data_IF_794962479174
#
_entry.id   IF_794962479174
#
_cell.length_a   1.000
_cell.length_b   1.000
_cell.length_c   1.000
_cell.angle_alpha   90.00
_cell.angle_beta   90.00
_cell.angle_gamma   90.00
#
_symmetry.space_group_name_H-M   'P 1'
#
loop_
_entity.id
_entity.type
_entity.pdbx_description
1 polymer ?
#
# COMPACT_ATOMS: atom_id res chain seq x y z
N UNK A 1 -2.65 -10.26 -11.32
CA UNK A 1 -3.38 -12.53 -12.20
C UNK A 1 -3.50 -11.88 -13.54
N UNK A 2 -2.21 -12.86 -14.24
CA UNK A 2 -2.16 -13.01 -15.50
C UNK A 2 -3.71 -13.13 -16.08
N UNK A 3 -4.25 -12.46 -17.30
CA UNK A 3 -5.40 -12.33 -17.84
C UNK A 3 -5.36 -13.70 -18.58
N UNK A 4 -6.40 -14.57 -18.40
CA UNK A 4 -6.94 -15.77 -18.93
C UNK A 4 -6.83 -15.81 -20.27
N UNK A 5 -6.96 -14.57 -21.51
CA UNK A 5 -6.89 -14.94 -22.48
C UNK A 5 -5.95 -14.71 -23.57
N UNK A 6 -4.92 -14.63 -23.03
CA UNK A 6 -3.97 -15.05 -23.30
C UNK A 6 -3.18 -16.40 -23.45
N UNK A 7 -3.50 -17.14 -22.55
CA UNK A 7 -2.79 -18.39 -21.86
C UNK A 7 -4.16 -19.15 -22.81
N UNK A 8 -4.80 -18.68 -22.75
CA UNK A 8 -6.10 -19.89 -23.65
C UNK A 8 -5.86 -19.76 -25.35
N UNK A 9 -5.14 -18.63 -25.69
CA UNK A 9 -5.24 -18.28 -27.13
C UNK A 9 -3.69 -19.29 -27.06
N UNK A 10 -2.62 -19.08 -26.90
CA UNK A 10 -1.84 -20.16 -26.04
C UNK A 10 -2.02 -21.58 -26.86
N UNK A 11 -2.89 -21.36 -25.88
CA UNK A 11 -3.27 -23.34 -25.59
C UNK A 11 -3.92 -23.57 -27.04
N UNK A 12 -4.68 -22.87 -26.72
CA UNK A 12 -5.42 -23.45 -28.38
C UNK A 12 -4.31 -23.77 -29.78
N UNK A 13 -3.55 -22.77 -29.95
CA UNK A 13 -2.78 -22.97 -30.85
C UNK A 13 -1.56 -23.61 -30.66
N UNK A 14 -1.29 -24.04 -29.48
CA UNK A 14 -0.36 -25.23 -29.04
C UNK A 14 -1.23 -26.58 -29.63
N UNK A 15 -2.03 -26.83 -29.04
CA UNK A 15 -3.19 -28.04 -29.37
C UNK A 15 -3.35 -28.49 -31.20
N UNK A 16 -3.41 -26.96 -31.96
CA UNK A 16 -3.47 -26.58 -33.02
C UNK A 16 -2.20 -27.04 -34.02
N UNK A 17 -1.11 -26.62 -33.42
CA UNK A 17 0.39 -26.92 -34.17
C UNK A 17 1.61 -26.81 -33.72
N UNK A 18 1.42 -27.20 -32.72
CA UNK A 18 2.42 -28.59 -31.54
C UNK A 18 3.09 -26.97 -30.99
N UNK A 19 4.43 -26.81 -31.02
CA UNK A 19 5.22 -25.92 -30.28
C UNK A 19 5.08 -24.73 -31.54
N UNK A 20 4.45 -23.63 -30.21
CA UNK A 20 4.60 -22.19 -30.55
C UNK A 20 5.51 -21.22 -31.59
N UNK A 21 7.11 -21.63 -30.68
CA UNK A 21 8.10 -21.18 -31.36
C UNK A 21 8.10 -21.46 -33.18
N UNK A 22 7.04 -22.01 -33.63
CA UNK A 22 7.45 -22.38 -35.07
C UNK A 22 6.78 -21.33 -35.98
N UNK A 23 5.89 -20.55 -35.35
CA UNK A 23 5.26 -19.29 -36.42
C UNK A 23 5.71 -18.85 -36.84
N UNK A 24 5.44 -18.69 -38.45
CA UNK A 24 6.05 -17.62 -39.06
C UNK A 24 4.97 -16.10 -38.54
N UNK A 25 5.98 -15.01 -38.85
CA UNK A 25 5.62 -14.21 -38.22
C UNK A 25 4.51 -13.09 -38.28
N UNK A 26 3.75 -13.43 -40.08
CA UNK A 26 2.84 -13.00 -40.34
C UNK A 26 1.95 -13.92 -40.29
N UNK A 27 1.73 -14.99 -40.27
CA UNK A 27 1.08 -16.28 -40.18
C UNK A 27 -0.37 -15.64 -39.29
N UNK A 28 -1.65 -15.87 -39.28
CA UNK A 28 -3.05 -15.63 -39.13
C UNK A 28 -2.68 -15.78 -37.27
N UNK A 29 -2.03 -17.29 -36.91
CA UNK A 29 -2.12 -17.33 -35.28
C UNK A 29 -1.65 -16.42 -35.06
N UNK A 30 0.02 -16.32 -35.65
CA UNK A 30 1.00 -14.73 -34.74
C UNK A 30 0.38 -14.09 -34.69
N UNK A 31 -0.24 -13.49 -35.41
CA UNK A 31 -1.13 -12.02 -35.36
C UNK A 31 -2.79 -12.31 -34.30
N UNK A 32 -2.78 -13.42 -33.65
CA UNK A 32 -3.67 -13.74 -32.83
C UNK A 32 -2.96 -13.57 -31.61
N UNK A 33 -1.98 -14.36 -31.25
CA UNK A 33 -0.87 -14.57 -30.22
C UNK A 33 -0.62 -12.98 -30.17
N UNK A 34 -0.13 -11.83 -31.04
CA UNK A 34 0.06 -10.48 -30.50
C UNK A 34 -1.07 -9.60 -30.12
N UNK A 35 -2.22 -9.91 -30.91
CA UNK A 35 -3.81 -9.38 -30.37
C UNK A 35 -4.04 -9.43 -28.91
N UNK A 36 -3.55 -11.32 -28.71
CA UNK A 36 -4.00 -11.37 -27.23
C UNK A 36 -3.27 -11.04 -26.32
N UNK A 37 -1.86 -10.54 -26.57
CA UNK A 37 -0.75 -9.76 -25.61
C UNK A 37 -1.14 -8.64 -25.36
N UNK A 38 -1.21 -7.58 -26.86
CA UNK A 38 -1.60 -6.64 -26.10
C UNK A 38 -3.37 -6.04 -25.64
N UNK A 39 -4.00 -6.94 -25.67
CA UNK A 39 -5.13 -7.05 -24.84
C UNK A 39 -5.13 -6.89 -23.40
N UNK A 40 -4.05 -7.99 -23.17
CA UNK A 40 -3.74 -8.72 -21.59
C UNK A 40 -2.82 -7.24 -20.54
N UNK A 41 -1.93 -7.27 -21.92
CA UNK A 41 -0.79 -5.67 -21.09
C UNK A 41 -1.72 -4.57 -21.27
N UNK A 42 -3.07 -4.02 -21.42
CA UNK A 42 -3.70 -3.58 -21.53
C UNK A 42 -4.74 -3.44 -20.51
N UNK A 43 -5.27 -4.70 -19.51
CA UNK A 43 -5.79 -4.82 -18.95
C UNK A 43 -5.27 -5.27 -17.63
N UNK A 44 -3.91 -5.52 -17.85
CA UNK A 44 -2.70 -5.14 -16.56
C UNK A 44 -2.33 -4.21 -16.34
N UNK A 45 -2.24 -3.20 -17.14
CA UNK A 45 -2.40 -1.26 -17.08
C UNK A 45 -3.47 -1.14 -16.49
N UNK A 46 -4.69 -1.10 -16.71
CA UNK A 46 -5.93 -0.95 -16.19
C UNK A 46 -6.06 -1.63 -14.78
N UNK A 47 -5.61 -2.61 -14.77
CA UNK A 47 -6.00 -3.67 -13.24
C UNK A 47 -4.70 -2.72 -12.26
N UNK A 48 -3.64 -2.83 -12.49
CA UNK A 48 -2.46 -1.63 -11.81
C UNK A 48 -3.04 -0.95 -11.17
N UNK A 49 -3.39 0.89 -12.12
CA UNK A 49 -4.17 1.52 -11.70
C UNK A 49 -5.64 1.72 -10.88
N UNK A 50 -5.95 0.50 -11.08
CA UNK A 50 -7.38 0.30 -10.58
C UNK A 50 -6.84 -0.05 -9.40
N UNK A 51 -6.01 -1.35 -8.74
CA UNK A 51 -5.50 -1.40 -7.38
C UNK A 51 -4.49 -0.09 -6.85
N UNK A 52 -4.12 0.10 -7.21
CA UNK A 52 -3.30 1.49 -6.63
C UNK A 52 -4.47 2.16 -6.19
N UNK A 53 -5.60 2.71 -7.17
CA UNK A 53 -6.15 3.58 -6.53
C UNK A 53 -7.04 3.20 -5.15
N UNK A 54 -7.83 1.89 -5.30
CA UNK A 54 -8.09 1.19 -4.08
C UNK A 54 -7.59 0.71 -3.02
N UNK A 55 -5.96 0.90 -3.07
CA UNK A 55 -5.32 0.17 -1.78
C UNK A 55 -5.41 1.27 -0.65
N UNK A 56 -5.76 1.04 0.41
CA UNK A 56 -6.10 1.80 1.65
C UNK A 56 -4.96 2.03 2.24
N UNK A 57 -3.97 1.74 1.93
CA UNK A 57 -2.56 2.01 2.92
C UNK A 57 -1.74 2.47 1.87
N UNK A 58 -2.14 3.49 0.90
CA UNK A 58 -1.52 4.14 -0.14
C UNK A 58 -0.53 5.28 0.72
N UNK A 59 0.89 5.49 0.75
CA UNK A 59 1.96 6.23 1.05
C UNK A 59 1.40 7.03 1.51
N UNK A 60 0.78 7.74 0.88
CA UNK A 60 0.18 9.10 0.87
C UNK A 60 -0.70 9.52 2.30
N UNK A 61 -1.60 8.61 2.92
CA UNK A 61 -1.73 8.79 4.11
C UNK A 61 -1.15 8.71 5.00
N UNK A 62 -0.09 7.83 5.61
CA UNK A 62 1.03 7.77 6.49
C UNK A 62 1.75 9.19 6.55
N UNK A 63 2.20 9.64 5.22
CA UNK A 63 2.66 10.70 5.19
C UNK A 63 1.95 11.63 5.63
N UNK A 64 0.71 12.32 5.30
CA UNK A 64 -0.41 13.12 5.37
C UNK A 64 -0.19 12.97 7.07
N UNK A 65 -0.49 11.61 7.63
CA UNK A 65 -0.63 11.43 9.36
C UNK A 65 0.68 12.15 9.70
N UNK A 66 2.22 11.32 9.42
CA UNK A 66 3.39 11.89 10.21
C UNK A 66 3.16 13.49 10.21
N UNK A 67 3.28 13.94 8.90
CA UNK A 67 3.33 15.18 8.58
C UNK A 67 2.27 16.17 9.16
N UNK A 68 1.38 15.46 9.99
CA UNK A 68 0.09 16.18 10.31
C UNK A 68 0.11 17.73 10.57
N UNK A 69 2.03 18.30 11.62
CA UNK A 69 2.01 19.64 12.33
C UNK A 69 3.05 20.34 11.54
N UNK A 70 3.47 19.82 9.97
CA UNK A 70 4.26 20.45 9.83
C UNK A 70 3.88 21.90 9.32
N UNK A 71 2.96 22.81 9.44
CA UNK A 71 2.34 23.71 8.93
C UNK A 71 2.93 24.86 10.40
N UNK A 72 2.79 23.81 11.66
CA UNK A 72 2.51 24.50 13.15
C UNK A 72 4.11 24.53 13.43
N UNK A 73 4.83 23.15 13.35
CA UNK A 73 6.15 23.16 13.46
C UNK A 73 6.77 24.16 12.55
N UNK A 74 6.58 24.67 11.24
CA UNK A 74 7.56 25.29 10.58
C UNK A 74 6.68 27.07 10.73
N UNK A 75 5.66 27.32 11.32
CA UNK A 75 5.21 28.58 11.96
C UNK A 75 5.91 28.69 13.20
N UNK A 76 5.96 27.97 14.52
CA UNK A 76 7.27 28.23 15.32
C UNK A 76 8.74 28.29 14.89
N UNK A 77 8.84 27.64 13.96
CA UNK A 77 10.46 27.72 13.55
C UNK A 77 10.49 29.43 13.00
N UNK A 78 9.77 30.21 11.90
CA UNK A 78 9.55 31.28 11.79
C UNK A 78 9.41 32.50 12.76
N UNK A 79 8.53 31.44 13.47
CA UNK A 79 8.71 33.12 15.05
C UNK A 79 9.65 32.70 15.74
N UNK A 80 10.63 32.00 15.96
CA UNK A 80 12.07 31.92 16.50
C UNK A 80 12.97 32.81 16.18
N UNK A 81 12.88 33.59 16.54
CA UNK A 81 14.57 34.63 16.19
C UNK A 81 15.54 33.93 16.24
N UNK A 82 16.65 34.49 15.41
CA UNK A 82 17.78 33.64 15.52
C UNK A 82 18.50 33.31 16.87
N UNK A 83 18.82 32.40 16.95
CA UNK A 83 19.74 32.27 19.15
C UNK A 83 18.79 31.59 19.51
N UNK A 84 17.57 31.81 19.60
CA UNK A 84 16.35 31.14 20.54
C UNK A 84 16.91 29.29 20.85
N UNK A 85 16.24 28.94 21.83
CA UNK A 85 16.42 27.94 21.85
C UNK A 85 14.75 27.34 21.82
N UNK A 86 14.68 26.30 21.06
CA UNK A 86 12.90 25.65 20.38
C UNK A 86 12.40 25.75 21.28
N UNK A 87 11.06 26.32 21.00
CA UNK A 87 9.88 26.06 22.29
C UNK A 87 9.86 24.52 22.81
N UNK A 88 9.21 24.13 24.25
CA UNK A 88 9.18 22.52 24.58
C UNK A 88 8.13 22.06 23.40
N UNK A 89 7.22 23.05 23.33
CA UNK A 89 5.88 22.55 22.13
C UNK A 89 6.44 21.87 20.39
N UNK A 90 7.74 22.79 20.45
CA UNK A 90 8.51 23.00 18.73
C UNK A 90 9.07 21.36 18.83
N UNK A 91 9.63 21.31 20.10
CA UNK A 91 10.11 19.84 20.49
C UNK A 91 9.55 18.48 20.59
N UNK A 92 8.18 18.90 21.41
CA UNK A 92 7.45 17.28 21.18
C UNK A 92 7.20 17.41 19.82
N UNK A 93 7.14 18.33 18.95
CA UNK A 93 6.07 18.27 17.67
C UNK A 93 7.53 17.52 16.74
N UNK A 94 7.97 18.07 17.13
CA UNK A 94 9.77 17.97 16.53
C UNK A 94 10.17 16.41 16.17
N UNK A 95 9.57 15.55 17.76
CA UNK A 95 9.86 14.19 18.44
C UNK A 95 9.41 13.38 18.20
N UNK A 96 7.62 13.51 18.11
CA UNK A 96 6.86 12.96 17.69
C UNK A 96 6.90 12.95 16.02
N UNK A 97 7.05 13.85 15.10
CA UNK A 97 7.39 13.71 14.10
C UNK A 97 8.58 12.43 13.78
N UNK A 98 9.27 12.72 14.22
CA UNK A 98 10.53 11.75 14.13
C UNK A 98 10.91 10.18 14.82
N UNK A 99 9.62 10.43 15.22
CA UNK A 99 9.61 8.83 16.40
C UNK A 99 8.72 8.01 15.16
N UNK A 100 7.47 8.74 14.51
CA UNK A 100 6.36 8.18 13.81
C UNK A 100 7.07 7.50 12.62
N UNK A 101 7.84 8.54 11.54
CA UNK A 101 9.13 8.83 10.78
C UNK A 101 10.03 7.51 10.68
N UNK A 102 10.48 7.26 11.69
CA UNK A 102 11.20 5.59 12.51
C UNK A 102 10.24 5.01 12.03
N UNK A 103 9.51 4.66 12.91
CA UNK A 103 7.83 3.83 12.82
C UNK A 103 7.61 3.32 11.34
N UNK A 104 7.70 4.57 10.63
CA UNK A 104 7.45 4.09 9.27
C UNK A 104 7.78 3.22 8.43
N UNK A 105 9.60 3.55 8.96
CA UNK A 105 10.88 2.49 8.07
C UNK A 105 10.58 1.78 8.86
N UNK A 106 10.27 0.95 9.85
CA UNK A 106 10.28 -0.08 10.64
C UNK A 106 9.55 -1.12 10.23
N UNK A 107 8.03 -0.41 9.95
CA UNK A 107 6.52 -0.56 9.75
C UNK A 107 5.84 0.03 10.29
N UNK A 108 5.10 0.62 10.08
CA UNK A 108 3.83 1.00 11.02
C UNK A 108 2.48 0.62 11.52
N UNK A 109 2.28 0.62 12.67
CA UNK A 109 1.47 -0.41 13.42
C UNK A 109 0.80 -0.22 12.64
N UNK A 110 -0.90 -0.95 12.48
CA UNK A 110 -2.06 -0.38 12.61
C UNK A 110 -3.04 -1.52 12.30
N UNK A 111 -4.24 -0.87 12.22
CA UNK A 111 -5.40 -2.07 12.09
C UNK A 111 -5.09 -2.28 10.77
N UNK A 112 -5.71 -4.07 10.24
CA UNK A 112 -5.51 -4.51 8.90
C UNK A 112 -7.02 -3.58 8.45
N UNK A 113 -6.73 -2.78 7.72
CA UNK A 113 -8.39 -1.96 6.77
C UNK A 113 -8.20 -2.23 5.41
N UNK A 114 -7.58 -3.05 5.10
CA UNK A 114 -8.46 -4.34 4.09
C UNK A 114 -9.42 -5.48 4.55
N UNK A 115 -9.64 -5.57 5.43
CA UNK A 115 -10.30 -6.55 5.87
C UNK A 115 -12.04 -5.97 6.77
N UNK A 116 -12.57 -6.64 6.06
CA UNK A 116 -13.53 -6.23 5.91
C UNK A 116 -14.12 -6.05 7.91
N UNK A 117 -14.37 -7.46 8.30
CA UNK A 117 -14.16 -7.49 9.73
C UNK A 117 -14.04 -6.18 10.83
N UNK A 118 -12.27 -5.95 10.22
CA UNK A 118 -11.78 -5.10 10.97
C UNK A 118 -12.53 -3.49 10.53
N UNK A 119 -12.79 -3.15 9.51
CA UNK A 119 -13.56 -2.38 9.35
C UNK A 119 -14.66 -1.94 9.82
N UNK A 120 -15.61 -3.04 9.74
CA UNK A 120 -16.79 -2.99 10.86
C UNK A 120 -16.54 -3.01 12.45
N UNK A 121 -15.59 -3.84 12.92
CA UNK A 121 -15.56 -3.54 13.91
C UNK A 121 -15.00 -2.21 14.30
N UNK A 122 -14.28 -0.94 14.00
CA UNK A 122 -13.55 -0.50 13.72
C UNK A 122 -14.46 1.15 14.12
N UNK A 123 -15.47 0.50 13.06
CA UNK A 123 -16.46 1.65 12.87
C UNK A 123 -17.72 1.53 14.32
N UNK A 124 -17.27 0.57 14.78
CA UNK A 124 -18.69 0.86 15.77
C UNK A 124 -17.64 0.78 17.44
N UNK A 125 -16.45 0.49 16.99
CA UNK A 125 -15.61 0.57 18.50
C UNK A 125 -15.65 1.97 19.15
N UNK A 126 -15.60 1.91 20.40
CA UNK A 126 -15.74 2.64 21.94
C UNK A 126 -15.19 3.57 22.27
N UNK A 127 -13.84 3.52 21.42
CA UNK A 127 -12.66 4.03 21.71
C UNK A 127 -11.69 3.74 22.74
N UNK A 128 -12.13 2.61 23.72
CA UNK A 128 -11.41 1.43 24.51
C UNK A 128 -10.26 0.94 23.91
N UNK A 129 -8.95 0.51 24.55
CA UNK A 129 -8.30 -0.14 24.21
C UNK A 129 -9.08 -1.92 24.17
N UNK A 130 -9.37 -1.82 25.34
CA UNK A 130 -10.14 -3.08 25.33
C UNK A 130 -10.70 -3.73 23.97
N UNK A 131 -10.91 -3.24 23.12
CA UNK A 131 -12.12 -2.89 22.39
C UNK A 131 -11.14 -3.53 20.90
N UNK A 132 -9.97 -3.27 21.30
CA UNK A 132 -9.10 -3.34 19.97
C UNK A 132 -8.46 -4.70 19.81
N UNK A 133 -8.64 -5.65 20.69
CA UNK A 133 -8.31 -7.27 20.83
C UNK A 133 -8.85 -7.85 19.67
N UNK A 134 -10.05 -7.49 19.14
CA UNK A 134 -11.08 -8.46 18.04
C UNK A 134 -10.18 -7.94 17.11
N UNK A 135 -9.30 -6.97 16.69
CA UNK A 135 -8.86 -6.24 15.43
C UNK A 135 -7.74 -7.29 15.25
N UNK A 136 -7.67 -7.55 14.01
CA UNK A 136 -5.99 -7.88 13.46
C UNK A 136 -5.31 -6.45 13.03
N UNK A 137 -3.93 -7.04 13.40
CA UNK A 137 -2.96 -5.78 13.25
C UNK A 137 -1.79 -6.10 12.12
N UNK A 138 -1.05 -5.26 11.34
CA UNK A 138 -0.90 -5.36 10.15
C UNK A 138 0.84 -4.48 10.73
N UNK A 139 2.25 -4.92 10.44
CA UNK A 139 3.04 -3.37 9.86
C UNK A 139 3.01 -3.46 9.01
N UNK A 140 2.57 -2.19 8.52
CA UNK A 140 2.74 -1.17 7.49
C UNK A 140 4.09 -0.89 6.85
N UNK A 141 4.55 -1.21 5.69
CA UNK A 141 6.12 -0.71 5.61
C UNK A 141 6.23 -0.08 4.48
N UNK A 142 7.12 0.80 4.39
CA UNK A 142 7.51 2.28 3.16
C UNK A 142 7.13 1.59 2.07
N UNK A 143 7.72 0.50 1.17
CA UNK A 143 7.04 -0.18 0.24
C UNK A 143 5.98 -0.84 0.39
N UNK A 144 5.37 -0.86 0.88
CA UNK A 144 3.71 -1.31 0.79
C UNK A 144 3.56 -2.80 1.28
N UNK A 145 4.59 -3.33 1.38
CA UNK A 145 4.58 -4.74 2.11
C UNK A 145 3.37 -4.69 3.65
N UNK A 146 2.87 -5.88 3.79
CA UNK A 146 1.94 -5.93 5.16
C UNK A 146 3.03 -6.84 5.45
N UNK A 147 3.34 -6.84 7.19
CA UNK A 147 3.52 -8.10 7.84
C UNK A 147 2.44 -8.40 9.04
N UNK A 148 1.95 -9.69 9.21
CA UNK A 148 1.26 -9.86 10.12
C UNK A 148 1.90 -9.13 11.52
N UNK A 149 1.13 -8.65 12.35
CA UNK A 149 1.61 -8.34 13.75
C UNK A 149 0.49 -8.74 14.88
N UNK A 150 0.72 -8.87 16.07
CA UNK A 150 -0.23 -9.39 16.85
C UNK A 150 -0.89 -8.23 17.81
N UNK A 151 -1.57 -8.26 18.24
CA UNK A 151 -2.12 -7.32 19.26
C UNK A 151 -2.10 -8.04 20.94
N UNK A 152 -1.54 -7.37 21.94
CA UNK A 152 -0.88 -6.00 22.00
C UNK A 152 0.59 -5.81 21.60
N UNK A 153 1.47 -4.82 20.71
CA UNK A 153 2.46 -5.06 20.61
C UNK A 153 3.53 -5.38 21.65
N UNK A 154 4.34 -5.93 21.20
CA UNK A 154 5.48 -6.53 22.12
C UNK A 154 5.90 -5.06 23.07
N UNK A 155 5.77 -5.71 24.56
CA UNK A 155 6.20 -4.46 25.50
C UNK A 155 4.86 -3.21 26.11
N UNK A 156 3.38 -3.77 25.28
CA UNK A 156 2.56 -3.15 25.78
C UNK A 156 1.53 -4.28 26.09
N UNK A 157 2.13 -5.38 26.83
CA UNK A 157 0.98 -6.05 27.62
C UNK A 157 0.90 -6.15 29.26
#
# INVERSE_FOLDING_TARGET
MPSRTLQKVHKHISKKRGVVDSLHENSRDARRLRRAGHRDDRLSRHNTITMRARQPYGKDLFLWYIYRDSEEIAQLKQERRKGRPPSKREEVLGQRTETEEKEFKTGFWVPDLTEMDVLLALKHWNGEWSGLSPLKFVRMLQGGEKRESTFPPKGMS
#
